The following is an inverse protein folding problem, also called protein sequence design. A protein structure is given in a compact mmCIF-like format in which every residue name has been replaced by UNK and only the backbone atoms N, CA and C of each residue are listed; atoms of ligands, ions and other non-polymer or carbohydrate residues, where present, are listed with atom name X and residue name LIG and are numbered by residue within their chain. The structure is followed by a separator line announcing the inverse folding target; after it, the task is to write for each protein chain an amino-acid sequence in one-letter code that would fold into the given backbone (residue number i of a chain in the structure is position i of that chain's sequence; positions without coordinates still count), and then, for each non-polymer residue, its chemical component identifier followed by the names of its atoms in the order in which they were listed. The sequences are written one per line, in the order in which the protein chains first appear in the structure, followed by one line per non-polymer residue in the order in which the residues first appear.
data_IF_133321337100
#
_entry.id   IF_133321337100
#
_cell.length_a   1.000
_cell.length_b   1.000
_cell.length_c   1.000
_cell.angle_alpha   90.00
_cell.angle_beta   90.00
_cell.angle_gamma   90.00
#
_symmetry.space_group_name_H-M   'P 1'
#
loop_
_entity.id
_entity.type
_entity.pdbx_description
1 polymer ?
#
# COMPACT_ATOMS: atom_id res chain seq x y z
N UNK A 1 15.46 9.84 -17.13
CA UNK A 1 16.09 10.17 -15.13
C UNK A 1 16.90 9.39 -14.87
N UNK A 2 17.78 10.09 -14.45
CA UNK A 2 19.39 9.25 -13.65
C UNK A 2 19.29 9.47 -12.40
N UNK A 3 19.60 8.67 -11.44
CA UNK A 3 19.85 8.55 -10.53
C UNK A 3 18.48 9.14 -9.59
N UNK A 4 18.20 8.82 -8.10
CA UNK A 4 17.40 9.15 -7.23
C UNK A 4 16.92 8.89 -5.67
N UNK A 5 17.05 9.67 -4.57
CA UNK A 5 16.42 9.43 -4.12
C UNK A 5 14.95 9.42 -3.60
N UNK A 6 14.78 8.43 -2.54
CA UNK A 6 12.92 8.39 -2.23
C UNK A 6 12.29 10.15 -1.98
N UNK A 7 13.72 10.63 -0.99
CA UNK A 7 13.20 11.65 -0.92
C UNK A 7 12.83 13.15 -1.71
N UNK A 8 13.60 12.63 -2.84
CA UNK A 8 13.74 13.40 -4.38
C UNK A 8 12.38 13.05 -5.46
N UNK A 9 12.10 12.21 -5.06
CA UNK A 9 10.98 11.02 -6.05
C UNK A 9 10.28 12.16 -6.85
N UNK A 10 9.09 12.51 -5.64
CA UNK A 10 8.14 13.55 -6.49
C UNK A 10 8.64 14.36 -7.05
N UNK A 11 9.62 15.35 -6.62
CA UNK A 11 10.21 16.68 -7.37
C UNK A 11 10.71 16.06 -8.43
N UNK A 12 11.40 15.53 -9.08
CA UNK A 12 12.08 14.61 -9.86
C UNK A 12 10.75 14.39 -11.29
N UNK A 13 9.78 13.47 -10.42
CA UNK A 13 8.79 13.07 -11.44
C UNK A 13 7.65 14.33 -11.95
N UNK A 14 7.60 15.09 -10.69
CA UNK A 14 6.98 16.36 -11.05
C UNK A 14 7.60 17.32 -12.13
N UNK A 15 9.32 17.52 -12.14
CA UNK A 15 9.94 18.11 -13.76
C UNK A 15 9.91 16.91 -14.54
N UNK A 16 9.52 15.72 -14.41
CA UNK A 16 9.32 15.41 -15.97
C UNK A 16 8.49 15.29 -16.49
N UNK A 17 7.22 15.39 -15.75
CA UNK A 17 6.19 15.62 -16.00
C UNK A 17 5.93 16.80 -16.57
N UNK A 18 6.40 17.68 -16.20
CA UNK A 18 6.33 19.42 -16.49
C UNK A 18 6.74 19.31 -17.89
N UNK A 19 8.16 18.58 -18.59
CA UNK A 19 9.13 18.83 -19.65
C UNK A 19 7.99 17.82 -20.57
N UNK A 20 7.26 16.75 -20.01
CA UNK A 20 6.28 16.09 -21.30
C UNK A 20 5.41 16.64 -21.41
N UNK A 21 4.77 17.38 -20.72
CA UNK A 21 3.15 18.67 -21.20
C UNK A 21 4.05 19.65 -21.99
N UNK A 22 5.03 20.38 -21.76
CA UNK A 22 5.73 21.34 -22.33
C UNK A 22 6.33 20.88 -23.74
N UNK A 23 6.78 19.65 -24.23
CA UNK A 23 6.36 19.47 -25.55
C UNK A 23 5.24 18.45 -25.84
N UNK A 24 4.26 17.88 -25.14
CA UNK A 24 3.15 17.57 -25.93
C UNK A 24 2.33 18.87 -26.43
N UNK A 25 2.47 20.03 -25.46
CA UNK A 25 1.08 21.00 -25.98
C UNK A 25 -0.01 20.81 -25.37
N UNK A 26 -0.22 19.91 -24.32
CA UNK A 26 -1.12 19.61 -23.63
C UNK A 26 -1.10 19.60 -22.48
N UNK A 27 -1.78 19.75 -21.01
CA UNK A 27 -2.11 19.11 -19.82
C UNK A 27 -1.66 20.55 -18.92
N UNK A 28 -1.60 20.48 -17.63
CA UNK A 28 -1.47 21.22 -16.74
C UNK A 28 -0.22 21.76 -17.01
N UNK A 29 0.31 22.95 -16.80
CA UNK A 29 1.41 23.92 -17.18
C UNK A 29 2.59 23.22 -15.99
N UNK A 30 2.31 22.87 -15.02
CA UNK A 30 2.82 22.82 -13.74
C UNK A 30 2.40 21.28 -12.90
N UNK A 31 3.22 20.17 -12.11
CA UNK A 31 2.37 19.24 -11.81
C UNK A 31 1.49 19.64 -10.66
N UNK A 32 0.89 19.16 -10.06
CA UNK A 32 -0.47 19.78 -8.86
C UNK A 32 0.31 19.04 -7.86
N UNK A 33 1.07 17.79 -7.92
CA UNK A 33 1.45 16.50 -6.76
C UNK A 33 2.00 16.83 -5.99
N UNK A 34 2.45 18.32 -5.63
CA UNK A 34 2.81 18.85 -4.80
C UNK A 34 1.74 18.96 -3.26
N UNK A 35 0.09 19.13 -3.62
CA UNK A 35 -0.35 19.54 -2.95
C UNK A 35 -1.58 18.35 -2.99
N UNK A 36 -0.96 17.06 -3.88
CA UNK A 36 -2.16 15.82 -4.37
C UNK A 36 -2.27 14.84 -3.39
N UNK A 37 -2.61 14.55 -2.08
CA UNK A 37 -2.50 13.58 -1.09
C UNK A 37 -2.31 12.08 -1.66
N UNK A 38 -1.56 11.67 -0.92
CA UNK A 38 -1.87 9.53 -1.48
C UNK A 38 -3.21 9.29 -1.10
N UNK A 39 -2.67 8.20 -1.54
CA UNK A 39 -4.12 6.65 -1.18
C UNK A 39 -3.98 6.60 0.03
N UNK A 40 -5.06 7.11 0.97
CA UNK A 40 -5.84 6.48 2.23
C UNK A 40 -4.94 7.92 3.06
N UNK A 41 -4.55 8.94 2.61
CA UNK A 41 -3.97 10.01 3.64
C UNK A 41 -5.32 10.96 3.60
N UNK A 42 -5.11 11.15 4.99
CA UNK A 42 -6.16 12.82 5.30
C UNK A 42 -5.52 13.38 6.53
N UNK A 43 -6.53 14.51 7.08
CA UNK A 43 -5.77 15.15 8.02
C UNK A 43 -5.72 14.48 9.69
N UNK A 44 -4.71 14.36 10.33
CA UNK A 44 -5.00 13.46 11.63
C UNK A 44 -6.22 13.61 12.51
N UNK A 45 -7.36 15.07 12.51
CA UNK A 45 -8.74 14.48 13.28
C UNK A 45 -9.32 13.80 12.06
N UNK A 46 -9.27 13.79 11.03
CA UNK A 46 -10.26 12.95 9.87
C UNK A 46 -9.90 11.63 10.27
N UNK A 47 -8.40 11.06 10.33
CA UNK A 47 -8.10 9.95 10.81
C UNK A 47 -8.24 8.79 11.85
N UNK A 48 -8.75 10.10 12.95
CA UNK A 48 -9.03 9.75 14.07
C UNK A 48 -10.63 9.40 14.65
N UNK A 49 -11.41 9.63 13.50
CA UNK A 49 -12.50 9.47 13.11
C UNK A 49 -12.99 8.34 12.53
N UNK A 50 -11.73 7.61 11.94
CA UNK A 50 -11.84 6.44 10.75
C UNK A 50 -12.36 4.94 12.11
N UNK A 51 -13.08 4.61 11.83
CA UNK A 51 -14.21 3.35 12.14
C UNK A 51 -13.19 2.08 11.84
N UNK A 52 -12.05 1.65 12.49
CA UNK A 52 -10.98 0.53 12.30
C UNK A 52 -10.21 0.71 13.31
N UNK A 53 -9.67 -0.89 13.51
CA UNK A 53 -8.40 -0.68 14.43
C UNK A 53 -7.58 0.01 13.83
N UNK A 54 -7.08 0.78 15.19
CA UNK A 54 -5.63 2.11 14.75
C UNK A 54 -4.42 1.30 14.45
N UNK A 55 -3.90 0.50 14.56
CA UNK A 55 -2.85 0.10 13.39
C UNK A 55 -3.70 -0.05 11.86
N UNK A 56 -4.49 -0.17 11.05
CA UNK A 56 -4.68 -0.84 10.02
C UNK A 56 -4.95 0.96 9.71
N UNK A 57 -5.48 1.82 10.66
CA UNK A 57 -5.68 3.24 10.44
C UNK A 57 -4.09 3.91 10.27
N UNK A 58 -2.99 3.77 11.62
CA UNK A 58 -2.01 3.86 10.64
C UNK A 58 -1.23 3.26 9.82
N UNK A 59 -1.75 2.04 8.93
CA UNK A 59 -0.85 2.10 7.94
C UNK A 59 -1.76 2.16 6.71
N UNK A 60 -2.90 2.11 6.60
CA UNK A 60 -4.23 1.99 5.83
C UNK A 60 -4.90 3.47 5.49
N UNK A 61 -4.82 4.09 6.55
CA UNK A 61 -5.25 5.42 6.69
C UNK A 61 -7.32 5.80 6.43
N UNK A 62 -7.25 6.32 5.46
CA UNK A 62 -8.82 6.36 5.43
C UNK A 62 -9.56 4.99 4.63
N UNK A 63 -8.52 4.26 4.03
CA UNK A 63 -8.76 2.46 3.66
C UNK A 63 -9.23 1.20 4.77
N UNK A 64 -8.58 1.92 6.11
CA UNK A 64 -8.82 0.81 7.11
C UNK A 64 -10.02 0.19 7.72
N UNK A 65 -11.27 0.72 7.30
CA UNK A 65 -12.40 -0.06 7.59
C UNK A 65 -12.75 -1.17 6.46
N UNK A 66 -12.42 -0.98 4.81
CA UNK A 66 -12.09 -1.67 3.56
C UNK A 66 -11.45 -2.78 4.23
N UNK A 67 -10.04 -2.71 4.73
CA UNK A 67 -9.47 -3.84 5.12
C UNK A 67 -9.53 -4.56 6.16
N UNK A 68 -10.00 -3.84 7.10
CA UNK A 68 -10.81 -4.33 8.69
C UNK A 68 -11.90 -5.75 8.29
N UNK A 69 -12.63 -5.11 7.45
CA UNK A 69 -14.22 -5.58 6.75
C UNK A 69 -13.73 -7.03 5.86
N UNK A 70 -12.39 -7.49 5.45
CA UNK A 70 -12.13 -8.44 5.01
C UNK A 70 -11.55 -9.43 5.65
N UNK A 71 -11.47 -9.50 6.87
CA UNK A 71 -10.98 -10.56 7.82
C UNK A 71 -9.84 -9.93 8.69
N UNK A 72 -10.14 -10.84 10.04
CA UNK A 72 -9.37 -10.26 11.26
C UNK A 72 -8.31 -11.58 11.69
N UNK A 73 -8.35 -12.64 10.89
CA UNK A 73 -7.94 -13.62 11.40
C UNK A 73 -6.56 -13.64 10.90
N UNK A 74 -5.69 -13.87 11.73
CA UNK A 74 -3.83 -13.63 12.20
C UNK A 74 -3.86 -14.48 10.67
N UNK A 75 -2.57 -13.92 9.84
CA UNK A 75 -2.07 -14.70 9.18
C UNK A 75 -1.05 -15.70 9.62
N UNK A 76 -0.17 -15.00 11.02
CA UNK A 76 0.75 -16.15 11.78
C UNK A 76 0.37 -15.48 13.04
N UNK A 77 0.01 -16.77 13.88
CA UNK A 77 0.01 -16.27 15.32
C UNK A 77 0.88 -16.11 16.12
N UNK A 78 0.22 -14.50 16.93
CA UNK A 78 1.32 -13.69 17.50
C UNK A 78 2.04 -12.19 16.68
N UNK A 79 1.13 -12.22 15.39
CA UNK A 79 1.68 -11.41 14.54
C UNK A 79 0.77 -10.80 13.98
N UNK A 80 1.02 -9.09 13.92
CA UNK A 80 -0.30 -8.10 13.55
C UNK A 80 -1.12 -8.13 12.84
N UNK A 81 -0.15 -9.01 11.38
CA UNK A 81 -1.07 -8.97 10.16
C UNK A 81 -1.83 -9.89 10.17
N UNK A 82 -3.04 -9.48 9.32
CA UNK A 82 -4.68 -10.19 9.27
C UNK A 82 -4.44 -10.58 7.44
N UNK A 83 -5.46 -11.39 7.88
CA UNK A 83 -5.68 -12.12 6.20
C UNK A 83 -6.76 -11.32 5.60
N UNK A 84 -7.15 -10.26 6.34
CA UNK A 84 -8.29 -8.90 5.42
C UNK A 84 -7.11 -8.13 4.59
N UNK A 85 -5.88 -7.84 5.78
CA UNK A 85 -4.47 -6.95 5.02
C UNK A 85 -4.17 -7.70 3.64
N UNK A 86 -3.94 -9.11 3.27
CA UNK A 86 -3.36 -9.94 2.27
C UNK A 86 -4.20 -9.51 1.39
N UNK A 87 -5.93 -10.30 1.51
CA UNK A 87 -7.20 -10.03 0.58
C UNK A 87 -7.16 -8.65 0.01
N UNK A 88 -6.63 -7.61 1.02
CA UNK A 88 -6.81 -5.93 0.26
C UNK A 88 -5.80 -5.80 -0.85
N UNK A 89 -4.63 -6.41 -0.27
CA UNK A 89 -3.51 -6.31 -1.25
C UNK A 89 -3.92 -6.76 -2.58
N UNK A 90 -4.15 -8.20 -2.78
CA UNK A 90 -4.84 -8.59 -4.02
C UNK A 90 -5.44 -7.87 -5.14
N UNK A 91 -6.75 -7.44 -4.35
CA UNK A 91 -7.74 -6.66 -4.53
C UNK A 91 -7.46 -5.26 -5.11
N UNK A 92 -6.87 -4.76 -4.38
CA UNK A 92 -6.68 -2.91 -4.95
C UNK A 92 -5.45 -2.60 -4.89
N UNK A 93 -3.95 -3.39 -4.42
CA UNK A 93 -2.54 -3.15 -4.23
C UNK A 93 -1.98 -3.67 -5.75
N UNK A 94 -2.84 -4.74 -6.52
CA UNK A 94 -1.47 -5.24 -7.80
C UNK A 94 -0.94 -6.46 -7.17
N UNK A 95 -0.95 -7.11 -6.36
CA UNK A 95 -0.23 -8.57 -5.87
C UNK A 95 -0.78 -9.64 -6.82
N UNK A 96 0.65 -9.97 -7.57
CA UNK A 96 0.44 -11.14 -8.40
C UNK A 96 0.62 -12.47 -7.83
N UNK A 97 1.98 -12.34 -6.76
CA UNK A 97 2.81 -13.27 -6.34
C UNK A 97 2.47 -13.15 -4.54
N UNK A 98 3.30 -14.24 -4.48
CA UNK A 98 3.41 -14.69 -2.77
C UNK A 98 4.27 -13.75 -1.98
N UNK A 99 5.72 -13.35 -2.91
CA UNK A 99 6.60 -12.25 -2.65
C UNK A 99 5.91 -11.21 -2.40
N UNK A 100 4.77 -10.44 -3.37
CA UNK A 100 4.50 -9.26 -3.47
C UNK A 100 3.49 -9.14 -1.92
N UNK A 101 3.20 -10.01 -1.46
CA UNK A 101 1.71 -10.19 -0.57
C UNK A 101 3.30 -10.27 1.01
N UNK A 102 4.46 -11.13 1.01
CA UNK A 102 4.81 -11.14 1.99
C UNK A 102 6.16 -10.18 1.94
N UNK A 103 7.07 -9.78 1.32
CA UNK A 103 8.32 -9.23 1.30
C UNK A 103 7.84 -7.40 0.67
N UNK A 104 6.84 -7.23 0.22
CA UNK A 104 6.26 -6.05 -0.24
C UNK A 104 5.37 -5.27 0.67
N UNK A 105 3.79 -6.16 0.59
CA UNK A 105 3.14 -5.39 1.32
C UNK A 105 2.90 -6.03 2.71
N UNK A 106 3.24 -6.87 3.18
CA UNK A 106 3.17 -7.44 4.85
C UNK A 106 4.65 -7.62 4.62
N UNK A 107 5.36 -6.95 6.45
CA UNK A 107 6.77 -7.56 6.24
C UNK A 107 6.95 -8.63 7.27
N UNK A 108 6.11 -9.30 7.51
CA UNK A 108 6.20 -10.96 7.31
C UNK A 108 7.46 -11.38 7.06
N UNK A 109 8.13 -11.38 5.75
CA UNK A 109 9.13 -11.79 5.03
C UNK A 109 10.41 -11.43 5.45
N UNK A 110 10.00 -10.83 6.46
CA UNK A 110 11.82 -10.15 6.91
C UNK A 110 12.22 -10.70 7.86
N UNK A 111 11.41 -11.85 8.28
CA UNK A 111 11.62 -13.24 9.46
C UNK A 111 11.58 -13.98 8.61
N UNK A 112 12.87 -14.98 8.63
CA UNK A 112 12.37 -16.04 7.42
C UNK A 112 11.96 -17.49 8.76
N UNK A 113 11.16 -17.46 9.68
CA UNK A 113 10.54 -18.06 10.56
C UNK A 113 9.55 -17.77 9.98
N UNK A 114 8.66 -16.48 10.24
CA UNK A 114 7.36 -16.36 10.26
C UNK A 114 7.22 -16.34 8.61
N UNK A 115 7.93 -16.00 7.76
CA UNK A 115 7.75 -16.30 6.52
C UNK A 115 7.36 -17.84 6.19
N UNK A 116 7.98 -18.77 6.37
CA UNK A 116 7.81 -19.86 6.44
C UNK A 116 6.43 -20.68 7.16
N UNK A 117 5.62 -19.93 7.92
CA UNK A 117 4.58 -19.89 8.48
C UNK A 117 3.49 -19.54 7.92
N UNK A 118 3.56 -17.98 7.05
CA UNK A 118 2.63 -17.15 6.44
C UNK A 118 2.55 -17.91 5.11
N UNK A 119 3.53 -18.42 4.27
CA UNK A 119 3.10 -18.79 3.16
C UNK A 119 2.43 -20.07 2.77
N UNK A 120 1.87 -20.47 3.34
CA UNK A 120 0.53 -21.29 3.15
C UNK A 120 -0.60 -20.66 3.01
N UNK A 121 -0.98 -19.27 4.27
CA UNK A 121 -2.12 -18.57 4.13
C UNK A 121 -2.24 -17.90 2.98
N UNK A 122 -0.65 -17.41 2.45
CA UNK A 122 -0.87 -16.08 1.73
C UNK A 122 -1.15 -16.86 0.41
N UNK A 123 -0.69 -18.00 -0.04
CA UNK A 123 -0.71 -18.85 -1.50
C UNK A 123 -2.21 -19.21 -1.53
N UNK A 124 -3.18 -19.96 -0.27
CA UNK A 124 -4.20 -19.99 -0.37
C UNK A 124 -4.97 -18.58 -0.69
N UNK A 125 -5.04 -17.64 -0.10
CA UNK A 125 -5.32 -16.17 -0.18
C UNK A 125 -5.26 -15.70 -1.65
N UNK A 126 -4.10 -15.90 -2.12
CA UNK A 126 -3.01 -15.67 -3.08
C UNK A 126 -4.19 -16.20 -4.41
N UNK A 127 -4.91 -17.73 -4.33
CA UNK A 127 -5.41 -18.68 -5.47
C UNK A 127 -6.68 -18.07 -5.18
N UNK A 128 -7.39 -17.85 -3.66
CA UNK A 128 -8.79 -17.56 -4.38
C UNK A 128 -9.44 -16.27 -4.44
N UNK A 129 -8.51 -15.47 -4.60
CA UNK A 129 -8.73 -13.75 -5.15
C UNK A 129 -8.37 -13.92 -7.01
N UNK A 130 -7.66 -14.64 -7.38
CA UNK A 130 -7.39 -14.29 -8.71
C UNK A 130 -8.13 -15.37 -9.54
#
# INVERSE_FOLDING_TARGET
MVGGKLTAYRAMASGAVDEVVAWYGRGARRSPTARLPLVGAAPPLALGRVDAPGRLVARYGTEAPLVAALGSDPVVEGRPETVGELRFAVRAEGVRTVADLLDRRTRIGLVPADRALAVPVASSVLAAES
#
